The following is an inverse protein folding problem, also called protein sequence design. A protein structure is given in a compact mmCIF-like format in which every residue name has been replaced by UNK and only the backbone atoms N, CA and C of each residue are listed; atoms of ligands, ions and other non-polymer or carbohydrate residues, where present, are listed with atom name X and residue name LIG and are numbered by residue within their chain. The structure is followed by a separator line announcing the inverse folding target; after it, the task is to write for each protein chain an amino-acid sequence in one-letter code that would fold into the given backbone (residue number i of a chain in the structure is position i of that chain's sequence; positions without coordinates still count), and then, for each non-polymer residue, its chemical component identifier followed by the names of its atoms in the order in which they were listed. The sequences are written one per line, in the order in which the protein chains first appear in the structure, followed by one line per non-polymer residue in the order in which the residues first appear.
data_IF_675769882483
#
_entry.id   IF_675769882483
#
_cell.length_a   1.000
_cell.length_b   1.000
_cell.length_c   1.000
_cell.angle_alpha   90.00
_cell.angle_beta   90.00
_cell.angle_gamma   90.00
#
_symmetry.space_group_name_H-M   'P 1'
#
loop_
_entity.id
_entity.type
_entity.pdbx_description
1 polymer ?
#
# COMPACT_ATOMS: atom_id res chain seq x y z
N UNK A 1 -27.32 -20.19 -2.60
CA UNK A 1 -26.40 -19.68 -2.90
C UNK A 1 -25.49 -18.95 -1.82
N UNK A 2 -24.21 -19.77 -1.83
CA UNK A 2 -23.79 -19.83 0.03
C UNK A 2 -23.49 -18.24 0.35
N UNK A 3 -23.20 -17.73 1.54
CA UNK A 3 -22.16 -16.58 1.98
C UNK A 3 -21.12 -16.20 1.87
N UNK A 4 -20.32 -15.69 0.98
CA UNK A 4 -18.43 -15.63 0.50
C UNK A 4 -17.85 -15.46 1.62
N UNK A 5 -17.11 -15.98 1.40
CA UNK A 5 -16.20 -15.55 2.42
C UNK A 5 -15.51 -14.17 2.59
N UNK A 6 -15.29 -13.53 3.72
CA UNK A 6 -14.81 -11.70 3.93
C UNK A 6 -13.21 -11.39 3.82
N UNK A 7 -12.74 -12.57 3.96
CA UNK A 7 -11.20 -12.91 4.30
C UNK A 7 -10.60 -11.56 3.65
N UNK A 8 -8.85 -11.32 4.04
CA UNK A 8 -7.96 -10.53 3.75
C UNK A 8 -8.37 -10.71 1.90
N UNK A 9 -8.01 -11.59 1.71
CA UNK A 9 -7.79 -11.88 0.06
C UNK A 9 -9.29 -12.03 -0.66
N UNK A 10 -10.35 -11.63 -0.10
CA UNK A 10 -11.69 -12.17 -0.81
C UNK A 10 -11.25 -10.84 -1.76
N UNK A 11 -12.16 -11.68 -3.15
CA UNK A 11 -12.32 -10.27 -4.16
C UNK A 11 -11.36 -9.99 -4.83
N UNK A 12 -10.11 -10.35 -4.33
CA UNK A 12 -8.38 -9.46 -4.45
C UNK A 12 -7.80 -10.42 -6.17
N UNK A 13 -8.80 -11.76 -6.61
CA UNK A 13 -7.82 -11.83 -8.09
C UNK A 13 -7.41 -10.93 -9.24
N UNK A 14 -8.12 -10.03 -9.43
CA UNK A 14 -7.96 -8.73 -10.48
C UNK A 14 -7.02 -7.85 -9.65
N UNK A 15 -6.94 -7.07 -8.30
CA UNK A 15 -6.01 -6.67 -7.79
C UNK A 15 -4.86 -6.55 -7.59
N UNK A 16 -4.62 -7.94 -7.00
CA UNK A 16 -3.66 -8.75 -6.99
C UNK A 16 -2.47 -9.28 -7.55
N UNK A 17 -3.59 -9.26 -9.41
CA UNK A 17 -2.33 -9.84 -10.46
C UNK A 17 -1.57 -8.86 -11.01
N UNK A 18 -0.57 -9.10 -11.09
CA UNK A 18 0.89 -8.16 -11.78
C UNK A 18 0.69 -8.83 -13.53
N UNK A 19 0.82 -7.93 -13.99
CA UNK A 19 0.62 -8.17 -15.52
C UNK A 19 1.91 -9.20 -16.09
N UNK A 20 1.76 -9.81 -16.85
CA UNK A 20 3.16 -10.93 -17.29
C UNK A 20 4.52 -10.14 -16.98
N UNK A 21 4.10 -9.11 -17.80
CA UNK A 21 6.04 -8.66 -17.76
C UNK A 21 6.10 -7.70 -16.54
N UNK A 22 5.51 -7.30 -15.32
CA UNK A 22 5.97 -6.57 -14.63
C UNK A 22 6.07 -7.81 -13.68
N UNK A 23 5.95 -9.36 -13.78
CA UNK A 23 6.16 -10.38 -12.62
C UNK A 23 7.60 -10.15 -12.32
N UNK A 24 8.27 -10.42 -10.95
CA UNK A 24 9.20 -10.65 -11.23
C UNK A 24 9.06 -9.64 -9.46
N UNK A 25 10.97 -10.03 -9.57
CA UNK A 25 10.75 -9.14 -8.03
C UNK A 25 10.54 -7.63 -8.30
N UNK A 26 10.21 -6.80 -7.09
CA UNK A 26 10.34 -5.58 -7.12
C UNK A 26 11.20 -4.64 -7.39
N UNK A 27 11.24 -3.53 -8.16
CA UNK A 27 12.80 -2.51 -8.14
C UNK A 27 13.09 -2.16 -6.95
N UNK A 28 14.74 -2.28 -7.17
CA UNK A 28 15.14 -1.69 -5.62
C UNK A 28 15.22 -0.26 -5.37
N UNK A 29 14.98 0.26 -6.29
CA UNK A 29 14.47 1.74 -6.16
C UNK A 29 13.31 2.22 -5.61
N UNK A 30 12.42 1.24 -5.52
CA UNK A 30 11.15 1.06 -4.51
C UNK A 30 11.02 0.95 -3.15
N UNK A 31 11.92 -0.31 -2.80
CA UNK A 31 12.55 -0.52 -1.43
C UNK A 31 13.54 0.40 -0.67
N UNK A 32 14.18 1.12 -1.54
CA UNK A 32 15.41 1.81 -0.81
C UNK A 32 14.73 3.28 -0.95
N UNK A 33 13.26 3.22 -1.68
CA UNK A 33 13.00 4.77 -1.00
C UNK A 33 12.78 5.21 0.33
N UNK A 34 13.52 6.46 0.79
CA UNK A 34 13.21 6.85 2.10
C UNK A 34 12.45 8.07 1.97
N UNK A 35 11.17 8.39 2.74
CA UNK A 35 10.10 9.32 2.13
C UNK A 35 10.30 10.10 4.01
N UNK A 36 9.74 11.58 3.63
CA UNK A 36 9.94 12.34 4.46
C UNK A 36 8.31 12.23 5.46
N UNK A 37 8.61 13.00 6.71
CA UNK A 37 7.13 13.20 7.41
C UNK A 37 6.03 14.14 6.60
N UNK A 38 5.26 14.39 6.40
CA UNK A 38 4.37 15.17 5.83
C UNK A 38 4.42 14.64 4.36
N UNK A 39 5.21 13.96 3.78
CA UNK A 39 4.67 13.43 2.23
C UNK A 39 3.57 12.86 1.74
N UNK A 40 2.76 13.39 0.62
CA UNK A 40 1.93 12.45 0.22
C UNK A 40 2.14 11.52 -0.53
N UNK A 41 1.76 10.48 -0.56
CA UNK A 41 1.85 8.91 -0.86
C UNK A 41 0.61 8.39 -1.57
N UNK A 42 1.15 7.49 -2.36
CA UNK A 42 -0.01 6.64 -2.83
C UNK A 42 0.19 5.23 -2.23
N UNK A 43 -0.97 4.52 -1.43
CA UNK A 43 -0.88 3.45 -1.22
C UNK A 43 -1.18 2.28 -2.46
N UNK A 44 -0.24 1.77 -3.10
CA UNK A 44 0.05 0.56 -4.27
C UNK A 44 0.23 -0.41 -3.84
N UNK A 45 -0.35 -0.88 -3.62
CA UNK A 45 0.19 -2.68 -2.84
C UNK A 45 0.69 -3.35 -4.26
N UNK A 46 1.77 -4.08 -3.69
CA UNK A 46 2.72 -4.74 -4.85
C UNK A 46 2.06 -6.76 -4.02
N UNK A 47 2.22 -7.22 -5.37
CA UNK A 47 1.65 -8.50 -4.59
C UNK A 47 2.57 -9.66 -4.42
N UNK A 48 4.00 -9.50 -5.49
CA UNK A 48 5.12 -9.73 -5.23
C UNK A 48 5.48 -9.66 -3.64
N UNK A 49 5.46 -8.77 -2.50
CA UNK A 49 5.80 -8.95 -1.65
C UNK A 49 4.40 -8.52 -0.63
N UNK A 50 4.54 -10.07 -0.03
CA UNK A 50 3.52 -10.42 1.14
C UNK A 50 3.37 -9.55 2.63
N UNK A 51 5.22 -9.32 2.90
CA UNK A 51 5.26 -8.67 4.14
C UNK A 51 4.87 -7.24 4.03
N UNK A 52 4.51 -6.58 5.38
CA UNK A 52 3.81 -5.47 5.28
C UNK A 52 3.10 -4.86 4.63
N UNK A 53 1.92 -5.61 4.14
CA UNK A 53 0.96 -5.34 3.14
C UNK A 53 -0.07 -4.70 3.52
N UNK A 54 -0.69 -3.69 2.83
CA UNK A 54 -1.83 -2.80 3.60
C UNK A 54 -2.89 -3.57 3.37
N UNK A 55 -4.18 -3.88 3.74
CA UNK A 55 -5.60 -4.26 3.29
C UNK A 55 -6.15 -3.70 2.21
N UNK A 56 -6.40 -4.55 1.15
CA UNK A 56 -7.02 -4.40 -0.05
C UNK A 56 -7.98 -2.81 -0.16
N UNK A 57 -8.69 -2.76 1.18
CA UNK A 57 -9.40 -1.52 0.81
C UNK A 57 -8.84 -0.04 0.47
N UNK A 58 -7.58 -0.32 1.14
CA UNK A 58 -6.66 0.88 1.31
C UNK A 58 -6.04 1.08 -0.36
N UNK A 59 -6.23 0.09 -0.90
CA UNK A 59 -5.38 0.35 -2.35
C UNK A 59 -5.36 1.64 -3.20
N UNK A 60 -4.86 2.13 -3.49
CA UNK A 60 -5.04 3.61 -4.98
C UNK A 60 -5.74 4.62 -3.84
N UNK A 61 -5.68 5.00 -2.17
CA UNK A 61 -5.66 5.65 -1.89
C UNK A 61 -4.35 6.70 -1.35
N UNK A 62 -4.33 8.02 -1.38
CA UNK A 62 -3.98 8.80 -0.58
C UNK A 62 -3.67 8.97 0.68
N UNK A 63 -2.57 9.10 1.05
CA UNK A 63 -2.42 9.47 2.48
C UNK A 63 -1.11 10.03 2.74
N UNK A 64 -0.37 10.86 4.20
CA UNK A 64 0.41 11.65 4.48
C UNK A 64 1.33 10.64 5.59
N UNK A 65 2.78 11.01 5.36
CA UNK A 65 3.09 9.99 6.49
C UNK A 65 3.75 10.41 7.19
N UNK A 66 2.92 10.23 8.87
CA UNK A 66 3.21 10.52 9.84
C UNK A 66 4.12 10.33 11.04
N UNK A 67 4.80 8.77 10.71
CA UNK A 67 6.17 8.24 11.30
C UNK A 67 7.14 7.07 10.69
N UNK A 68 7.81 7.41 10.79
CA UNK A 68 8.49 5.79 10.26
C UNK A 68 9.07 5.21 11.83
N UNK A 69 8.05 3.61 11.93
CA UNK A 69 8.68 2.49 12.47
C UNK A 69 8.98 1.78 12.20
N UNK A 70 10.65 1.34 12.39
CA UNK A 70 11.35 0.50 12.36
C UNK A 70 11.62 0.35 10.26
N UNK A 71 11.35 -0.69 9.50
CA UNK A 71 11.25 -0.74 8.06
C UNK A 71 10.08 -0.20 7.61
N UNK A 72 8.84 0.03 8.10
CA UNK A 72 7.67 0.51 7.84
C UNK A 72 7.50 2.27 8.05
N UNK A 73 6.28 2.66 7.40
CA UNK A 73 5.77 4.00 7.33
C UNK A 73 4.20 4.18 8.07
N UNK A 74 3.98 4.90 9.13
CA UNK A 74 2.59 4.80 9.30
C UNK A 74 1.90 5.96 8.54
N UNK A 75 0.92 6.10 7.92
CA UNK A 75 0.15 6.49 6.94
C UNK A 75 -1.00 7.24 7.83
N UNK A 76 -1.55 8.66 7.64
CA UNK A 76 -2.54 9.01 7.98
C UNK A 76 -3.46 9.18 6.57
N UNK A 77 -4.69 8.10 6.90
CA UNK A 77 -5.40 8.19 5.64
C UNK A 77 -6.81 8.47 5.76
N UNK A 78 -7.57 10.26 5.65
CA UNK A 78 -8.75 10.22 5.20
C UNK A 78 -9.75 9.49 5.24
N UNK A 79 -10.70 8.78 5.55
CA UNK A 79 -11.48 7.76 4.71
C UNK A 79 -13.25 8.12 5.75
N UNK A 80 -14.06 9.25 4.32
CA UNK A 80 -15.23 10.11 5.18
C UNK A 80 -14.46 10.83 6.20
N UNK A 81 -15.62 10.93 7.25
CA UNK A 81 -15.08 11.78 8.54
C UNK A 81 -14.16 10.93 9.86
N UNK A 82 -13.75 10.07 9.11
CA UNK A 82 -12.47 9.12 9.84
C UNK A 82 -11.06 8.95 9.46
N UNK A 83 -10.46 9.49 10.75
CA UNK A 83 -8.75 9.02 10.11
C UNK A 83 -8.45 8.02 10.65
N UNK A 84 -7.56 7.13 9.84
CA UNK A 84 -7.43 5.83 9.86
C UNK A 84 -5.28 5.64 9.87
N UNK A 85 -4.94 5.29 10.71
CA UNK A 85 -3.62 5.09 10.26
C UNK A 85 -3.08 3.64 9.92
N UNK A 86 -2.43 3.44 8.57
CA UNK A 86 -1.87 2.38 8.30
C UNK A 86 -0.93 2.29 8.07
N UNK A 87 -0.13 0.86 8.51
CA UNK A 87 1.45 0.20 8.72
C UNK A 87 1.83 -0.21 7.40
N UNK A 88 2.28 0.47 6.64
CA UNK A 88 2.70 0.34 5.07
C UNK A 88 4.38 -0.17 4.95
N UNK A 89 5.54 -0.70 4.46
CA UNK A 89 6.84 -0.85 4.10
C UNK A 89 6.57 -0.36 2.76
N UNK A 90 7.53 0.16 2.28
CA UNK A 90 8.37 1.14 1.31
C UNK A 90 7.54 0.90 -0.09
N UNK A 91 7.78 -0.76 -0.39
CA UNK A 91 7.33 -1.56 -1.52
C UNK A 91 6.00 -1.21 -1.89
N UNK A 92 5.05 -1.03 -0.85
CA UNK A 92 3.47 -0.83 -1.44
C UNK A 92 3.52 0.70 -0.96
N UNK A 93 4.47 1.50 -1.62
CA UNK A 93 4.23 3.00 -1.26
C UNK A 93 4.59 3.66 -2.49
N UNK A 94 4.06 4.88 -3.24
CA UNK A 94 4.40 4.95 -4.40
C UNK A 94 4.19 6.75 -4.00
N UNK A 95 5.58 7.85 -4.02
CA UNK A 95 5.37 9.28 -3.94
C UNK A 95 4.38 9.82 -4.97
N UNK A 96 3.44 10.58 -4.55
CA UNK A 96 2.62 11.33 -5.39
C UNK A 96 3.20 12.66 -5.97
N UNK A 97 3.99 12.41 -7.23
CA UNK A 97 4.78 13.91 -7.48
C UNK A 97 3.99 15.10 -7.17
N UNK A 98 4.16 16.03 -6.96
CA UNK A 98 4.00 17.40 -6.71
C UNK A 98 4.31 17.97 -8.25
N UNK A 99 3.03 17.88 -9.34
CA UNK A 99 2.95 18.92 -10.28
C UNK A 99 3.06 20.20 -10.08
#
# INVERSE_FOLDING_TARGET
MGKKSKGYRARTRSLLRRKPRERGKTGLSQILHEYELGEKIVIKIDPSVHKGMPHRRYHGRVGIITEKRGRAYVLELREGNVTKKIIARPEHLKPMAKG
#
